data_IF_871416767303
#
_entry.id   IF_871416767303
#
_cell.length_a   1.000
_cell.length_b   1.000
_cell.length_c   1.000
_cell.angle_alpha   90.00
_cell.angle_beta   90.00
_cell.angle_gamma   90.00
#
_symmetry.space_group_name_H-M   'P 1'
#
loop_
_entity.id
_entity.type
_entity.pdbx_description
1 polymer ?
#
# COMPACT_ATOMS: atom_id res chain seq x y z
N UNK A 1 16.17 3.21 -15.68
CA UNK A 1 15.27 4.04 -15.82
C UNK A 1 14.57 3.87 -14.68
N UNK A 2 14.69 4.66 -13.36
CA UNK A 2 13.76 4.73 -12.38
C UNK A 2 12.34 4.97 -12.80
N UNK A 3 11.29 4.60 -12.57
CA UNK A 3 10.04 4.88 -12.77
C UNK A 3 9.50 5.78 -11.59
N UNK A 4 9.23 7.18 -11.95
CA UNK A 4 8.69 7.68 -11.28
C UNK A 4 7.36 7.52 -10.36
N UNK A 5 7.05 7.57 -9.14
CA UNK A 5 5.62 7.20 -8.32
C UNK A 5 4.67 7.39 -8.55
N UNK A 6 3.97 6.86 -9.34
CA UNK A 6 2.65 6.53 -9.94
C UNK A 6 1.29 5.99 -9.52
N UNK A 7 0.22 5.90 -10.00
CA UNK A 7 -1.08 5.57 -8.88
C UNK A 7 -1.56 5.02 -10.45
N UNK A 8 -2.14 3.82 -10.98
CA UNK A 8 -2.85 3.24 -11.83
C UNK A 8 -3.97 2.23 -11.41
N UNK A 9 -5.08 2.68 -12.04
CA UNK A 9 -6.15 1.66 -11.29
C UNK A 9 -6.34 0.93 -12.91
N UNK A 10 -6.84 -0.48 -12.18
CA UNK A 10 -7.05 -1.60 -13.16
C UNK A 10 -8.69 -1.78 -13.03
N UNK A 11 -9.06 -1.69 -14.14
CA UNK A 11 -10.68 -2.44 -14.08
C UNK A 11 -10.52 -3.65 -14.89
N UNK A 12 -11.04 -4.82 -14.16
CA UNK A 12 -11.82 -5.93 -15.52
C UNK A 12 -12.80 -5.95 -15.18
N UNK A 13 -13.60 -6.65 -16.20
CA UNK A 13 -14.73 -6.66 -17.07
C UNK A 13 -14.88 -8.28 -17.65
N UNK A 14 -15.12 -9.21 -16.80
CA UNK A 14 -15.07 -10.52 -17.71
C UNK A 14 -16.68 -10.59 -17.61
N UNK A 15 -16.74 -11.44 -19.08
CA UNK A 15 -18.47 -11.32 -19.61
C UNK A 15 -18.95 -12.01 -18.61
N UNK A 16 -18.46 -13.02 -17.36
CA UNK A 16 -19.63 -13.98 -16.96
C UNK A 16 -19.40 -13.21 -15.31
N UNK A 17 -18.50 -12.44 -14.90
CA UNK A 17 -18.16 -12.55 -13.33
C UNK A 17 -18.41 -10.81 -13.43
N UNK A 18 -18.88 -10.50 -11.81
CA UNK A 18 -19.22 -9.18 -11.73
C UNK A 18 -17.75 -8.15 -11.77
N UNK A 19 -17.86 -6.86 -12.65
CA UNK A 19 -16.26 -5.72 -12.52
C UNK A 19 -16.17 -5.90 -11.17
N UNK A 20 -14.46 -5.81 -10.97
CA UNK A 20 -13.92 -5.34 -10.18
C UNK A 20 -12.77 -4.19 -10.59
N UNK A 21 -12.48 -3.53 -9.51
CA UNK A 21 -11.73 -2.37 -9.47
C UNK A 21 -10.44 -2.57 -8.50
N UNK A 22 -9.33 -2.28 -8.86
CA UNK A 22 -8.42 -2.90 -7.80
C UNK A 22 -7.58 -1.25 -8.08
N UNK A 23 -6.83 -0.30 -7.43
CA UNK A 23 -5.86 0.98 -7.13
C UNK A 23 -4.49 0.34 -7.27
N UNK A 24 -3.43 0.86 -7.63
CA UNK A 24 -2.62 0.21 -7.41
C UNK A 24 -1.53 1.43 -6.74
N UNK A 25 -0.87 1.82 -5.72
CA UNK A 25 0.18 2.39 -5.90
C UNK A 25 1.99 2.09 -5.55
N UNK A 26 2.80 2.70 -6.67
CA UNK A 26 4.19 2.22 -6.72
C UNK A 26 5.06 3.05 -6.70
N UNK A 27 6.22 2.83 -5.95
CA UNK A 27 7.63 3.42 -6.42
C UNK A 27 8.22 2.11 -6.62
N UNK A 28 9.35 2.38 -7.54
CA UNK A 28 10.50 1.40 -8.19
C UNK A 28 10.67 0.29 -7.62
N UNK A 29 10.39 0.06 -6.29
CA UNK A 29 10.65 -1.56 -5.65
C UNK A 29 9.44 -2.06 -5.49
N UNK A 30 8.50 -1.47 -4.44
CA UNK A 30 7.36 -1.68 -4.24
C UNK A 30 5.91 -1.51 -4.41
N UNK A 31 5.08 -1.66 -4.87
CA UNK A 31 3.70 -2.34 -5.16
C UNK A 31 2.96 -2.42 -4.41
N UNK A 32 1.74 -1.60 -3.59
CA UNK A 32 1.00 -2.04 -3.08
C UNK A 32 -0.40 -1.56 -3.40
N UNK A 33 -1.55 -2.62 -3.61
CA UNK A 33 -2.88 -2.26 -3.89
C UNK A 33 -3.96 -2.92 -3.13
N UNK A 34 -4.76 -2.27 -3.49
CA UNK A 34 -6.23 -2.80 -2.38
C UNK A 34 -7.51 -2.61 -3.29
N UNK A 35 -8.24 -3.60 -2.94
CA UNK A 35 -9.61 -4.05 -3.62
C UNK A 35 -10.87 -5.25 -3.15
N UNK A 36 -12.16 -5.15 -3.72
CA UNK A 36 -13.13 -5.89 -3.32
C UNK A 36 -13.09 -7.03 -4.56
N UNK A 37 -12.96 -8.19 -4.20
CA UNK A 37 -13.04 -9.69 -5.72
C UNK A 37 -14.65 -9.69 -5.21
N UNK A 38 -15.44 -9.61 -6.00
CA UNK A 38 -16.98 -9.84 -6.83
C UNK A 38 -17.75 -8.89 -5.22
N UNK A 39 -17.22 -8.05 -5.13
CA UNK A 39 -18.12 -6.76 -4.22
C UNK A 39 -18.08 -7.40 -2.83
N UNK A 40 -17.35 -8.66 -2.46
CA UNK A 40 -17.57 -9.41 -1.20
C UNK A 40 -16.41 -9.71 -0.19
N UNK A 41 -15.19 -9.72 -0.84
CA UNK A 41 -13.91 -9.98 -0.37
C UNK A 41 -12.79 -9.40 -0.48
N UNK A 42 -12.85 -8.32 0.62
CA UNK A 42 -11.86 -7.45 0.76
C UNK A 42 -10.22 -7.71 0.78
N UNK A 43 -9.75 -7.66 0.08
CA UNK A 43 -8.03 -7.67 0.01
C UNK A 43 -7.25 -6.20 0.12
N UNK A 44 -6.08 -6.79 0.33
CA UNK A 44 -4.62 -5.82 0.30
C UNK A 44 -3.54 -6.76 -0.20
N UNK A 45 -2.48 -6.56 -1.29
CA UNK A 45 -1.48 -6.75 -1.86
C UNK A 45 -0.51 -6.31 -2.01
N UNK A 46 0.79 -6.48 -1.12
CA UNK A 46 2.34 -5.65 -1.57
C UNK A 46 2.68 -6.52 -1.87
N UNK A 47 3.54 -6.15 -2.84
CA UNK A 47 4.99 -7.14 -3.97
C UNK A 47 5.79 -6.30 -3.67
N UNK A 48 7.00 -6.61 -4.25
CA UNK A 48 8.20 -6.18 -4.51
C UNK A 48 8.77 -7.79 -5.82
N UNK A 49 10.28 -7.16 -5.97
CA UNK A 49 10.98 -8.76 -6.91
C UNK A 49 10.88 -9.42 -6.07
N UNK A 50 11.03 -9.45 -4.80
CA UNK A 50 11.78 -10.47 -3.67
C UNK A 50 10.49 -10.84 -2.81
N UNK A 51 9.35 -10.38 -2.43
CA UNK A 51 8.58 -11.13 -1.69
C UNK A 51 6.86 -10.38 -2.59
N UNK A 52 6.13 -11.61 -2.45
CA UNK A 52 4.56 -10.84 -2.98
C UNK A 52 3.34 -11.34 -1.56
N UNK A 53 2.96 -10.76 -0.74
CA UNK A 53 2.25 -10.50 0.57
C UNK A 53 0.45 -10.45 -0.26
N UNK A 54 -0.08 -11.39 -0.01
CA UNK A 54 -1.53 -11.25 -0.19
C UNK A 54 -2.12 -11.92 1.26
N UNK A 55 -2.87 -10.70 1.57
CA UNK A 55 -3.93 -10.22 3.02
C UNK A 55 -5.53 -10.01 2.10
N UNK A 56 -6.02 -11.36 2.50
CA UNK A 56 -8.10 -11.24 2.12
C UNK A 56 -8.04 -11.66 3.55
N UNK A 57 -9.64 -11.46 3.48
CA UNK A 57 -10.85 -12.11 4.30
C UNK A 57 -11.08 -13.13 4.06
N UNK A 58 -11.21 -14.69 5.73
CA UNK A 58 -10.84 -15.93 5.51
C UNK A 58 -12.10 -16.04 4.10
N UNK A 59 -11.51 -17.50 3.89
CA UNK A 59 -12.99 -18.19 3.14
C UNK A 59 -14.04 -17.80 2.47
N UNK A 60 -13.67 -16.41 1.59
CA UNK A 60 -15.07 -16.01 0.96
C UNK A 60 -16.26 -15.51 1.52
N UNK A 61 -16.51 -16.08 2.52
CA UNK A 61 -17.91 -15.86 3.42
C UNK A 61 -17.93 -14.11 3.71
N UNK A 62 -18.75 -13.70 4.36
CA UNK A 62 -18.72 -11.89 4.83
C UNK A 62 -17.62 -12.12 5.44
N UNK A 63 -17.37 -10.89 5.73
CA UNK A 63 -16.04 -10.60 6.52
C UNK A 63 -16.82 -10.55 8.44
N UNK A 64 -15.84 -11.17 8.76
CA UNK A 64 -15.65 -11.66 10.26
C UNK A 64 -15.27 -10.39 11.51
N UNK A 65 -15.17 -10.64 12.37
CA UNK A 65 -14.71 -9.66 13.71
C UNK A 65 -13.15 -9.89 13.42
N UNK A 66 -12.60 -11.00 13.33
CA UNK A 66 -11.23 -11.00 13.26
C UNK A 66 -10.56 -10.48 11.90
N UNK A 67 -11.45 -10.71 10.66
CA UNK A 67 -10.86 -9.80 9.29
C UNK A 67 -11.31 -8.38 9.86
N UNK A 68 -11.71 -7.61 10.35
CA UNK A 68 -12.09 -6.37 10.78
C UNK A 68 -10.46 -6.15 11.59
N UNK A 69 -10.48 -6.78 12.65
CA UNK A 69 -9.62 -6.69 13.59
C UNK A 69 -7.73 -6.73 12.73
N UNK A 70 -7.57 -7.60 12.23
CA UNK A 70 -6.05 -7.73 11.37
C UNK A 70 -6.16 -6.77 10.77
N UNK A 71 -7.70 -6.22 9.74
CA UNK A 71 -7.22 -4.81 9.49
C UNK A 71 -6.90 -3.67 9.55
N UNK A 72 -7.07 -3.34 11.01
CA UNK A 72 -7.19 -2.28 12.16
C UNK A 72 -6.00 -2.75 12.82
N UNK A 73 -5.07 -3.57 13.08
CA UNK A 73 -3.82 -3.61 13.33
C UNK A 73 -2.91 -3.47 12.08
N UNK A 74 -3.36 -3.81 10.76
CA UNK A 74 -2.35 -3.41 9.40
C UNK A 74 -2.54 -1.95 9.25
N UNK A 75 -3.71 -1.13 9.66
CA UNK A 75 -3.62 0.03 9.69
C UNK A 75 -2.85 0.73 10.84
N UNK A 76 -2.86 0.48 11.74
CA UNK A 76 -2.33 1.10 12.88
C UNK A 76 -0.65 0.85 12.59
N UNK A 77 -0.03 -0.39 12.01
CA UNK A 77 1.31 -0.49 11.45
C UNK A 77 1.85 0.65 10.39
N UNK A 78 0.46 -0.08 9.51
CA UNK A 78 1.25 1.32 8.01
C UNK A 78 1.03 2.53 8.38
N UNK A 79 0.18 3.42 9.57
CA UNK A 79 0.08 4.68 9.96
C UNK A 79 1.74 4.99 11.09
N UNK A 80 2.10 4.03 11.68
CA UNK A 80 3.09 4.22 12.60
C UNK A 80 4.45 4.36 11.66
N UNK A 81 4.71 3.22 10.46
CA UNK A 81 5.67 3.23 9.81
C UNK A 81 5.80 5.21 8.64
N UNK A 82 4.34 5.22 8.64
CA UNK A 82 3.90 6.65 8.07
C UNK A 82 5.01 7.86 8.54
N UNK A 83 4.07 7.79 9.97
CA UNK A 83 4.93 8.83 10.86
C UNK A 83 6.38 8.81 10.77
N UNK A 84 7.08 7.14 11.19
CA UNK A 84 8.69 7.11 10.79
C UNK A 84 9.26 7.83 9.52
N UNK A 85 8.69 7.52 8.51
CA UNK A 85 9.08 8.15 7.27
C UNK A 85 9.07 9.33 7.43
N UNK A 86 7.98 10.17 7.87
CA UNK A 86 8.06 11.46 8.24
C UNK A 86 8.81 12.33 8.68
N UNK A 87 8.87 11.92 10.00
CA UNK A 87 10.11 12.09 10.86
C UNK A 87 11.69 12.12 10.13
N UNK A 88 11.78 10.87 9.69
CA UNK A 88 13.45 10.94 9.36
C UNK A 88 13.77 11.53 8.41
N UNK A 89 12.28 11.61 6.96
CA UNK A 89 12.40 12.71 5.75
C UNK A 89 12.44 14.17 6.64
N UNK A 90 12.16 15.07 7.63
CA UNK A 90 12.31 15.92 8.34
C UNK A 90 13.56 15.92 8.49
N UNK A 91 13.94 15.05 9.31
CA UNK A 91 15.11 15.07 10.23
C UNK A 91 16.78 14.87 8.96
N UNK A 92 16.53 14.44 7.94
CA UNK A 92 17.24 14.40 6.87
C UNK A 92 17.49 16.10 6.25
N UNK A 93 15.93 16.84 6.24
CA UNK A 93 16.07 17.99 5.28
C UNK A 93 16.74 19.07 6.40
N UNK A 94 16.92 19.04 7.65
CA UNK A 94 17.11 19.36 8.71
C UNK A 94 18.77 19.77 8.36
N UNK A 95 19.43 18.21 8.37
CA UNK A 95 20.89 18.39 8.31
C UNK A 95 21.36 18.83 6.76
N UNK A 96 20.48 18.38 6.10
CA UNK A 96 21.28 18.97 4.86
C UNK A 96 21.17 20.21 4.52
N UNK A 97 20.24 21.17 4.82
CA UNK A 97 20.42 22.42 5.36
C UNK A 97 21.79 22.95 6.07
N UNK A 98 22.17 22.34 6.69
CA UNK A 98 23.15 22.86 7.92
C UNK A 98 24.41 22.59 7.26
N UNK A 99 24.54 21.85 6.63
CA UNK A 99 26.10 21.53 6.15
C UNK A 99 25.86 22.20 4.63
N UNK A 100 25.10 22.88 3.65
CA UNK A 100 24.76 23.78 3.07
C UNK A 100 25.09 25.26 3.73
N UNK A 101 24.36 25.62 4.87
CA UNK A 101 25.03 26.99 5.05
C UNK A 101 26.70 26.84 6.10
N UNK A 102 27.19 25.58 6.61
CA UNK A 102 28.70 26.01 6.50
C UNK A 102 30.05 26.25 5.48
N UNK A 103 29.17 25.83 4.28
CA UNK A 103 29.89 25.64 2.78
C UNK A 103 29.81 27.69 2.37
N UNK A 104 29.05 28.49 2.94
CA UNK A 104 28.85 29.65 2.03
C UNK A 104 29.70 30.88 2.71
#
# INVERSE_FOLDING_TARGET
>A
MSLEPYTYITLSMPSANRPHVAVSFYTHEVRARSGVIDGRRPYLAVSTSEANVSISTTGGGSVTDADLALARDIYAAAAQYLADCERLHTQQSATGKATDQTAA
#
